data_IF_151674031879
#
_entry.id   IF_151674031879
#
_cell.length_a   1.000
_cell.length_b   1.000
_cell.length_c   1.000
_cell.angle_alpha   90.00
_cell.angle_beta   90.00
_cell.angle_gamma   90.00
#
_symmetry.space_group_name_H-M   'P 1'
#
loop_
_entity.id
_entity.type
_entity.pdbx_description
1 polymer ?
#
# COMPACT_ATOMS: atom_id res chain seq x y z
N UNK A 1 -24.58 -25.32 46.08
CA UNK A 1 -23.93 -25.88 45.19
C UNK A 1 -23.24 -24.67 43.90
N UNK A 2 -22.30 -24.08 43.66
CA UNK A 2 -22.54 -23.24 42.40
C UNK A 2 -22.41 -24.42 41.24
N UNK A 3 -22.68 -24.06 40.07
CA UNK A 3 -22.76 -24.76 39.00
C UNK A 3 -22.28 -24.08 38.06
N UNK A 4 -20.91 -24.93 37.98
CA UNK A 4 -19.76 -24.13 36.71
C UNK A 4 -20.67 -24.15 35.63
N UNK A 5 -20.48 -23.06 34.66
CA UNK A 5 -20.68 -23.11 33.18
C UNK A 5 -20.25 -23.67 32.67
N UNK A 6 -21.30 -24.83 32.35
CA UNK A 6 -20.79 -25.77 31.38
C UNK A 6 -20.83 -25.10 29.97
N UNK A 7 -20.48 -25.32 28.87
CA UNK A 7 -20.47 -24.58 27.69
C UNK A 7 -21.42 -25.40 26.84
N UNK A 8 -22.57 -24.11 26.75
CA UNK A 8 -23.60 -24.51 26.22
C UNK A 8 -23.18 -25.03 24.80
N UNK A 9 -22.86 -25.26 23.78
CA UNK A 9 -22.58 -25.57 22.76
C UNK A 9 -21.84 -27.31 22.43
N UNK A 10 -22.44 -27.91 21.57
CA UNK A 10 -21.85 -29.31 21.28
C UNK A 10 -21.02 -29.29 20.58
N UNK A 11 -20.09 -30.27 20.67
CA UNK A 11 -18.54 -30.40 19.91
C UNK A 11 -18.85 -30.17 18.40
N UNK A 12 -19.93 -30.38 17.82
CA UNK A 12 -20.20 -29.81 16.22
C UNK A 12 -19.85 -28.02 16.36
N UNK A 13 -20.21 -27.36 17.09
CA UNK A 13 -20.58 -25.90 17.39
C UNK A 13 -19.39 -25.77 17.95
N UNK A 14 -18.33 -26.24 18.18
CA UNK A 14 -17.21 -26.03 18.67
C UNK A 14 -16.12 -25.65 17.56
N UNK A 15 -16.26 -27.18 16.61
CA UNK A 15 -15.74 -27.52 15.25
C UNK A 15 -15.97 -26.63 14.79
N UNK A 16 -17.18 -25.62 14.55
CA UNK A 16 -17.54 -25.07 13.17
C UNK A 16 -16.77 -23.97 13.52
N UNK A 17 -17.15 -22.89 14.99
CA UNK A 17 -16.36 -22.05 15.49
C UNK A 17 -15.01 -22.03 14.99
N UNK A 18 -14.49 -23.22 15.34
CA UNK A 18 -12.78 -23.35 15.04
C UNK A 18 -11.98 -22.92 13.49
N UNK A 19 -12.95 -23.92 12.67
CA UNK A 19 -13.05 -23.82 11.01
C UNK A 19 -13.50 -22.42 10.65
N UNK A 20 -14.23 -21.76 10.68
CA UNK A 20 -14.89 -20.53 10.57
C UNK A 20 -13.26 -19.36 11.02
N UNK A 21 -13.21 -19.63 12.37
CA UNK A 21 -11.90 -18.80 12.96
C UNK A 21 -10.57 -19.04 11.95
N UNK A 22 -10.05 -20.17 11.63
CA UNK A 22 -9.11 -20.32 10.65
C UNK A 22 -9.00 -19.80 9.12
N UNK A 23 -10.58 -19.87 8.95
CA UNK A 23 -11.07 -19.47 7.51
C UNK A 23 -10.81 -17.41 7.17
N UNK A 24 -11.44 -17.16 8.35
CA UNK A 24 -11.43 -15.32 8.50
C UNK A 24 -9.56 -15.61 8.97
N UNK A 25 -9.03 -16.23 9.57
CA UNK A 25 -7.13 -15.79 9.59
C UNK A 25 -6.91 -15.99 8.49
N UNK A 26 -6.87 -17.20 7.40
CA UNK A 26 -6.51 -17.09 5.96
C UNK A 26 -6.79 -15.92 5.36
N UNK A 27 -8.33 -15.79 4.87
CA UNK A 27 -8.80 -14.29 3.99
C UNK A 27 -8.17 -13.25 4.60
N UNK A 28 -8.06 -13.05 5.92
CA UNK A 28 -7.18 -11.76 6.67
C UNK A 28 -5.67 -11.75 5.95
N UNK A 29 -5.33 -12.98 6.11
CA UNK A 29 -3.47 -12.75 5.78
C UNK A 29 -3.32 -12.27 4.12
N UNK A 30 -4.63 -12.94 3.43
CA UNK A 30 -4.95 -13.16 1.67
C UNK A 30 -4.72 -11.59 1.51
N UNK A 31 -5.76 -10.93 2.39
CA UNK A 31 -6.09 -9.21 2.01
C UNK A 31 -4.87 -8.56 2.50
N UNK A 32 -3.80 -8.65 3.92
CA UNK A 32 -2.97 -7.94 3.97
C UNK A 32 -1.89 -8.21 2.64
N UNK A 33 -1.68 -9.77 2.39
CA UNK A 33 -0.80 -9.65 0.97
C UNK A 33 -1.13 -8.96 -0.03
N UNK A 34 -2.80 -8.90 -0.32
CA UNK A 34 -3.45 -7.92 -1.54
C UNK A 34 -2.89 -6.40 -1.63
N UNK A 35 -3.14 -5.88 -0.35
CA UNK A 35 -2.82 -4.88 -0.50
C UNK A 35 -1.63 -4.38 -0.05
N UNK A 36 -0.49 -4.81 0.54
CA UNK A 36 1.11 -4.77 0.01
C UNK A 36 1.37 -4.70 -1.67
N UNK A 37 0.59 -5.71 -2.37
CA UNK A 37 0.76 -6.14 -3.92
C UNK A 37 0.11 -4.89 -4.43
N UNK A 38 -0.71 -4.52 -4.14
CA UNK A 38 -1.81 -3.38 -4.99
C UNK A 38 -0.65 -1.90 -4.55
N UNK A 39 -0.33 -1.71 -3.53
CA UNK A 39 0.52 -1.11 -2.91
C UNK A 39 1.71 -0.15 -3.72
N UNK A 40 2.90 -1.43 -3.84
CA UNK A 40 3.80 -1.51 -4.87
C UNK A 40 3.45 -1.18 -5.92
N UNK A 41 2.55 -1.89 -7.03
CA UNK A 41 2.14 -1.70 -8.02
C UNK A 41 1.63 0.25 -8.13
N UNK A 42 0.75 0.27 -7.18
CA UNK A 42 0.29 1.81 -7.40
C UNK A 42 1.89 2.92 -7.21
N UNK A 43 2.49 2.49 -6.43
CA UNK A 43 3.87 3.40 -5.98
C UNK A 43 4.31 3.51 -7.33
N UNK A 44 4.55 2.49 -8.15
CA UNK A 44 5.44 1.73 -9.04
C UNK A 44 4.64 3.03 -10.52
N UNK A 45 3.39 2.76 -10.41
CA UNK A 45 2.75 3.43 -11.31
C UNK A 45 3.38 5.17 -11.01
N UNK A 46 2.80 5.22 -9.87
CA UNK A 46 3.15 7.21 -9.53
C UNK A 46 4.93 7.12 -9.91
N UNK A 47 5.69 6.72 -9.67
CA UNK A 47 6.88 6.65 -9.49
C UNK A 47 7.24 7.01 -11.77
N UNK A 48 6.46 5.92 -12.41
CA UNK A 48 6.88 6.10 -13.53
C UNK A 48 5.79 7.47 -14.19
N UNK A 49 4.53 7.58 -13.77
CA UNK A 49 3.87 8.94 -14.29
C UNK A 49 4.66 9.89 -13.91
N UNK A 50 5.02 10.38 -13.14
CA UNK A 50 5.58 11.44 -12.08
C UNK A 50 7.76 11.13 -13.37
N UNK A 51 8.03 10.29 -13.53
CA UNK A 51 9.09 10.34 -14.29
C UNK A 51 9.40 10.63 -15.60
N UNK A 52 8.02 10.05 -16.11
CA UNK A 52 7.39 10.84 -17.55
C UNK A 52 6.98 12.16 -17.65
N UNK A 53 6.30 13.18 -16.49
CA UNK A 53 5.80 14.52 -16.52
C UNK A 53 7.29 15.03 -16.60
N UNK A 54 8.26 14.69 -15.96
CA UNK A 54 9.46 15.06 -15.40
C UNK A 54 10.39 15.47 -16.48
N UNK A 55 10.25 14.19 -17.46
CA UNK A 55 10.87 14.29 -18.95
C UNK A 55 10.19 15.45 -19.92
N UNK A 56 8.97 15.31 -19.91
CA UNK A 56 8.28 15.95 -20.67
C UNK A 56 8.16 17.39 -20.11
N UNK A 57 8.12 17.66 -18.95
CA UNK A 57 8.50 18.71 -18.43
C UNK A 57 10.28 19.72 -19.53
N UNK A 58 11.22 19.12 -19.36
CA UNK A 58 12.11 19.07 -19.79
C UNK A 58 12.32 19.76 -21.52
N UNK A 59 11.12 18.93 -22.05
CA UNK A 59 10.87 19.35 -23.47
C UNK A 59 10.02 20.39 -23.82
N UNK A 60 9.41 20.80 -22.83
CA UNK A 60 7.99 21.78 -22.93
C UNK A 60 6.90 21.47 -23.83
N UNK A 61 6.16 20.00 -23.49
CA UNK A 61 5.48 19.94 -24.19
C UNK A 61 4.14 20.52 -23.84
N UNK A 62 3.93 21.44 -24.39
CA UNK A 62 2.61 22.83 -24.67
C UNK A 62 1.32 21.68 -24.23
N UNK A 63 0.85 20.92 -25.21
CA UNK A 63 -0.47 19.93 -24.80
C UNK A 63 -0.21 18.89 -23.50
N UNK A 64 1.07 18.64 -22.87
CA UNK A 64 1.16 17.95 -22.00
C UNK A 64 1.38 18.77 -20.17
N UNK A 65 0.96 20.31 -20.48
CA UNK A 65 1.19 21.30 -19.20
C UNK A 65 0.55 20.88 -18.12
N UNK A 66 -0.59 20.83 -18.19
CA UNK A 66 -1.70 21.11 -17.31
C UNK A 66 -2.33 19.20 -16.72
N UNK A 67 -1.59 18.08 -17.56
CA UNK A 67 -1.54 16.71 -16.84
C UNK A 67 -0.05 16.91 -16.02
N UNK A 68 0.82 17.24 -16.53
CA UNK A 68 2.43 17.28 -15.50
C UNK A 68 2.24 17.88 -14.67
N UNK A 69 1.48 19.26 -14.31
CA UNK A 69 0.89 19.73 -13.28
C UNK A 69 0.21 19.29 -12.46
N UNK A 70 -0.56 18.32 -12.68
CA UNK A 70 -1.59 18.03 -11.90
C UNK A 70 -0.95 16.87 -10.99
N UNK A 71 -0.29 15.77 -12.17
CA UNK A 71 0.58 14.51 -11.61
C UNK A 71 2.07 15.80 -10.32
N UNK A 72 2.02 16.41 -10.69
CA UNK A 72 3.09 17.04 -10.01
C UNK A 72 2.38 17.72 -8.46
N UNK A 73 1.38 17.81 -8.63
CA UNK A 73 0.57 18.68 -7.51
C UNK A 73 0.04 17.56 -6.28
N UNK A 74 -0.64 16.39 -6.84
CA UNK A 74 -0.94 15.34 -6.67
C UNK A 74 0.17 14.84 -5.34
N UNK A 75 1.49 14.63 -6.10
CA UNK A 75 2.97 14.59 -5.28
C UNK A 75 3.01 14.90 -3.85
N UNK A 76 3.01 16.45 -3.70
CA UNK A 76 3.15 17.85 -2.73
C UNK A 76 1.63 17.31 -2.03
N UNK A 77 0.78 17.03 -2.10
CA UNK A 77 -0.31 16.79 -1.46
C UNK A 77 -0.12 15.55 -0.23
N UNK A 78 -0.17 14.15 -1.03
CA UNK A 78 0.34 13.41 -0.58
C UNK A 78 1.39 13.02 0.63
N UNK A 79 2.44 14.10 0.47
CA UNK A 79 3.98 14.02 0.95
C UNK A 79 3.04 14.93 2.56
N UNK A 80 2.39 16.08 1.95
CA UNK A 80 1.98 16.52 3.77
C UNK A 80 1.02 15.68 4.34
N UNK A 81 0.35 14.81 3.66
CA UNK A 81 -0.91 13.77 4.65
C UNK A 81 0.32 12.63 5.33
N UNK A 82 1.43 12.22 5.04
CA UNK A 82 2.24 11.64 5.56
C UNK A 82 3.11 12.11 6.37
N UNK A 83 3.18 12.90 6.73
CA UNK A 83 3.97 13.50 7.84
C UNK A 83 3.58 13.26 9.63
N UNK A 84 2.67 12.44 9.78
CA UNK A 84 2.75 12.08 11.28
C UNK A 84 3.09 10.52 11.24
N UNK A 85 4.12 9.98 11.24
CA UNK A 85 4.18 8.72 11.48
C UNK A 85 5.78 7.64 11.12
N UNK A 86 6.35 7.53 11.56
CA UNK A 86 7.38 6.70 11.37
C UNK A 86 7.40 6.16 9.74
N UNK A 87 7.11 6.11 8.54
CA UNK A 87 7.56 5.77 7.33
C UNK A 87 8.60 6.48 6.51
N UNK A 88 9.69 5.54 6.13
CA UNK A 88 10.52 6.42 5.27
C UNK A 88 10.39 7.12 4.31
N UNK A 89 10.65 8.22 3.95
CA UNK A 89 9.94 9.18 3.48
C UNK A 89 10.59 9.07 1.78
N UNK A 90 9.33 8.75 1.10
CA UNK A 90 9.48 8.80 -0.50
C UNK A 90 10.35 9.37 -1.70
N UNK A 91 10.80 10.80 -0.89
CA UNK A 91 12.34 11.31 -1.84
C UNK A 91 13.15 10.17 -1.09
N UNK A 92 13.74 9.76 0.17
CA UNK A 92 14.61 8.74 0.02
C UNK A 92 15.05 7.89 -0.53
N UNK A 93 13.81 7.01 -0.53
CA UNK A 93 13.43 5.92 -2.01
C UNK A 93 14.03 6.32 -3.21
N UNK A 94 13.55 7.89 -3.61
CA UNK A 94 14.20 8.88 -4.53
C UNK A 94 15.29 8.92 -4.70
N UNK A 95 16.37 9.39 -3.65
CA UNK A 95 17.34 9.86 -3.75
C UNK A 95 18.31 8.22 -3.79
N UNK A 96 18.03 7.33 -3.16
CA UNK A 96 18.52 5.83 -3.46
C UNK A 96 18.54 5.27 -5.07
N UNK A 97 17.37 5.12 -6.01
CA UNK A 97 17.34 5.10 -7.20
C UNK A 97 18.37 5.95 -8.19
N UNK A 98 18.27 7.65 -8.01
CA UNK A 98 18.98 8.42 -8.68
C UNK A 98 20.56 8.51 -8.27
N UNK A 99 21.05 7.71 -6.96
CA UNK A 99 22.36 7.44 -7.07
C UNK A 99 23.08 6.26 -7.59
N UNK A 100 22.05 5.13 -7.56
CA UNK A 100 22.67 3.94 -7.83
C UNK A 100 22.39 3.22 -8.77
N UNK A 101 21.00 3.58 -9.66
CA UNK A 101 20.78 2.87 -10.71
C UNK A 101 19.56 1.69 -10.78
N UNK A 102 19.08 1.20 -11.01
CA UNK A 102 18.30 -0.22 -10.29
C UNK A 102 18.93 -0.90 -9.38
N UNK A 103 18.37 -1.47 -8.37
CA UNK A 103 19.14 -2.89 -7.74
C UNK A 103 18.10 -3.80 -8.43
N UNK A 104 18.87 -4.80 -8.80
CA UNK A 104 18.32 -5.92 -9.42
C UNK A 104 18.17 -6.36 -7.88
N UNK A 105 16.83 -6.56 -7.52
CA UNK A 105 16.03 -7.46 -6.55
C UNK A 105 15.75 -8.84 -7.12
#
# INVERSE_FOLDING_TARGET
MAVSPTTCFGPNAEMSILETNQYLRSELEKCKQNFRDLTEKFLTSKATAYSLANHLQKYKCEECKDLIKSVLEEELQFQFLQGSGKEVPLWEVYKYCLKWGSPSW
#
